data_IF_991119510212
#
_entry.id   IF_991119510212
#
_cell.length_a   1.000
_cell.length_b   1.000
_cell.length_c   1.000
_cell.angle_alpha   90.00
_cell.angle_beta   90.00
_cell.angle_gamma   90.00
#
_symmetry.space_group_name_H-M   'P 1'
#
loop_
_entity.id
_entity.type
_entity.pdbx_description
1 polymer ?
#
# COMPACT_ATOMS: atom_id res chain seq x y z
N UNK A 1 -4.56 -14.98 0.60
CA UNK A 1 -3.47 -14.72 0.17
C UNK A 1 -3.65 -13.52 -0.98
N UNK A 2 -4.95 -13.92 -1.94
CA UNK A 2 -5.60 -13.37 -3.26
C UNK A 2 -6.48 -11.90 -2.88
N UNK A 3 -7.37 -11.82 -1.51
CA UNK A 3 -7.90 -10.97 -0.58
C UNK A 3 -7.37 -9.80 -0.22
N UNK A 4 -5.93 -10.37 0.17
CA UNK A 4 -4.45 -9.34 1.06
C UNK A 4 -4.21 -8.56 0.11
N UNK A 5 -3.53 -9.27 -1.20
CA UNK A 5 -3.11 -8.71 -2.10
C UNK A 5 -3.75 -7.58 -2.73
N UNK A 6 -4.88 -8.43 -2.89
CA UNK A 6 -6.11 -7.14 -3.48
C UNK A 6 -6.15 -5.56 -2.58
N UNK A 7 -6.42 -6.25 -1.60
CA UNK A 7 -6.12 -4.95 -0.22
C UNK A 7 -5.48 -4.10 -0.43
N UNK A 8 -4.61 -4.83 -0.58
CA UNK A 8 -3.05 -4.11 -0.15
C UNK A 8 -3.16 -3.17 -1.25
N UNK A 9 -2.97 -3.22 -2.90
CA UNK A 9 -2.67 -2.46 -4.12
C UNK A 9 -4.09 -1.60 -4.16
N UNK A 10 -5.66 -2.20 -3.72
CA UNK A 10 -6.30 -1.42 -3.64
C UNK A 10 -6.58 -0.04 -2.95
N UNK A 11 -6.07 0.04 -1.16
CA UNK A 11 -5.60 0.65 -0.57
C UNK A 11 -5.01 1.97 -1.05
N UNK A 12 -3.48 1.29 -1.60
CA UNK A 12 -2.72 1.94 -1.70
C UNK A 12 -3.09 3.26 -3.04
N UNK A 13 -3.78 2.68 -4.06
CA UNK A 13 -4.30 4.02 -4.98
C UNK A 13 -5.25 4.51 -4.60
N UNK A 14 -6.32 3.93 -3.67
CA UNK A 14 -7.23 4.41 -3.38
C UNK A 14 -6.93 5.73 -2.37
N UNK A 15 -5.72 5.82 -1.91
CA UNK A 15 -5.22 7.24 -0.97
C UNK A 15 -4.09 8.13 -1.42
N UNK A 16 -3.05 7.17 -2.73
CA UNK A 16 -2.03 7.69 -3.41
C UNK A 16 -2.17 7.75 -4.81
N UNK A 17 -1.95 8.74 -5.59
CA UNK A 17 -1.29 10.13 -4.67
C UNK A 17 -2.65 10.66 -4.48
N UNK A 18 -3.60 11.03 -4.64
CA UNK A 18 -5.07 11.93 -4.17
C UNK A 18 -4.67 12.73 -2.67
N UNK A 19 -4.85 11.50 -1.62
CA UNK A 19 -5.09 12.40 -0.19
C UNK A 19 -3.86 12.86 0.16
N UNK A 20 -2.63 12.64 -0.30
CA UNK A 20 -0.94 12.77 -0.11
C UNK A 20 -1.24 14.49 -0.73
N UNK A 21 -1.68 15.35 -1.94
CA UNK A 21 -1.70 16.48 -2.97
C UNK A 21 -2.83 17.05 -1.89
N UNK A 22 -4.13 16.37 -1.66
CA UNK A 22 -4.89 17.87 -0.51
C UNK A 22 -4.33 17.94 0.75
N UNK A 23 -3.22 17.08 1.46
CA UNK A 23 -2.73 18.01 2.44
C UNK A 23 -2.53 18.61 2.35
N UNK A 24 -2.61 19.84 3.82
CA UNK A 24 -2.66 20.87 3.98
C UNK A 24 -1.24 21.08 4.87
N UNK A 25 -0.02 21.00 4.03
CA UNK A 25 1.38 21.79 4.32
C UNK A 25 2.39 23.04 4.33
N UNK A 26 1.21 23.61 3.68
CA UNK A 26 2.08 25.22 3.78
C UNK A 26 2.96 25.26 3.45
N UNK A 27 3.90 24.17 2.86
CA UNK A 27 4.87 24.26 1.61
C UNK A 27 4.92 25.18 0.14
N UNK A 28 5.40 26.34 0.34
CA UNK A 28 5.78 26.73 -1.22
C UNK A 28 6.58 26.34 -2.50
N UNK A 29 7.63 25.32 -1.77
CA UNK A 29 8.99 25.01 -2.79
C UNK A 29 8.82 24.30 -4.04
N UNK A 30 7.16 23.35 -4.01
CA UNK A 30 6.82 22.41 -4.99
C UNK A 30 7.46 21.61 -4.80
N UNK A 31 8.04 21.41 -4.28
CA UNK A 31 9.13 19.75 -3.91
C UNK A 31 8.33 18.85 -3.13
N UNK A 32 7.19 19.40 -3.06
CA UNK A 32 6.77 18.46 -1.29
C UNK A 32 6.23 17.25 -2.00
N UNK A 33 5.28 17.01 -3.26
CA UNK A 33 4.46 16.03 -3.57
C UNK A 33 5.94 15.17 -4.03
N UNK A 34 6.68 15.81 -5.20
CA UNK A 34 8.39 15.01 -5.14
C UNK A 34 8.61 13.61 -4.33
N UNK A 35 9.28 14.95 -2.70
CA UNK A 35 9.57 14.21 -1.88
C UNK A 35 8.52 12.86 -0.77
N UNK A 36 7.52 13.30 -1.12
CA UNK A 36 6.32 12.27 -0.68
C UNK A 36 6.35 10.66 -1.52
N UNK A 37 6.50 11.18 -3.26
CA UNK A 37 7.00 9.96 -4.40
C UNK A 37 8.02 9.60 -3.89
N UNK A 38 9.00 10.45 -3.50
CA UNK A 38 10.20 9.15 -3.26
C UNK A 38 10.43 8.66 -2.08
N UNK A 39 9.61 8.70 -0.78
CA UNK A 39 9.33 8.24 0.07
C UNK A 39 9.05 6.81 0.23
N UNK A 40 8.03 7.13 -1.09
CA UNK A 40 7.06 5.85 -1.04
C UNK A 40 7.42 4.97 -1.64
N UNK A 41 8.47 5.30 -2.59
CA UNK A 41 8.82 4.14 -3.20
C UNK A 41 10.51 3.70 -3.08
N UNK A 42 10.59 4.48 -1.82
CA UNK A 42 11.91 4.31 -0.60
C UNK A 42 11.82 3.16 0.15
N UNK A 43 10.41 3.07 0.44
CA UNK A 43 9.51 2.45 1.59
C UNK A 43 8.97 1.25 0.85
N UNK A 44 8.71 0.96 -0.04
CA UNK A 44 8.39 0.01 -1.23
C UNK A 44 9.69 -0.65 -1.44
N UNK A 45 10.67 0.01 -1.34
CA UNK A 45 11.79 -1.01 -2.12
C UNK A 45 12.84 -1.91 -1.00
N UNK A 46 12.98 -0.75 0.19
CA UNK A 46 13.36 -0.91 1.55
C UNK A 46 13.00 -2.20 2.14
N UNK A 47 11.53 -2.62 1.78
CA UNK A 47 10.76 -3.48 1.83
C UNK A 47 10.51 -4.66 0.96
N UNK A 48 10.80 -4.82 0.09
CA UNK A 48 11.20 -5.90 -0.50
C UNK A 48 12.34 -6.18 -0.64
N UNK A 49 13.37 -5.27 -0.31
CA UNK A 49 14.71 -6.34 -0.24
C UNK A 49 14.73 -6.76 0.96
N UNK A 50 14.28 -6.14 2.02
CA UNK A 50 13.64 -7.21 3.24
C UNK A 50 13.13 -9.00 2.97
N UNK A 51 12.26 -8.47 2.07
CA UNK A 51 11.63 -9.94 1.60
C UNK A 51 12.07 -10.70 0.54
N UNK A 52 13.67 -10.58 0.82
CA UNK A 52 14.73 -11.98 0.25
C UNK A 52 15.36 -12.74 1.22
N UNK A 53 14.93 -11.72 2.32
CA UNK A 53 15.40 -12.41 4.00
C UNK A 53 14.16 -13.56 4.31
N UNK A 54 14.06 -14.54 3.97
CA UNK A 54 13.25 -15.54 4.21
C UNK A 54 13.12 -15.70 6.14
N UNK A 55 13.94 -15.47 6.91
CA UNK A 55 13.56 -15.22 8.42
C UNK A 55 12.77 -13.89 8.71
N UNK A 56 12.86 -13.00 7.96
CA UNK A 56 11.78 -11.87 8.41
C UNK A 56 10.53 -12.29 7.77
N UNK A 57 10.05 -13.18 7.28
CA UNK A 57 8.60 -13.42 6.87
C UNK A 57 8.18 -13.32 8.10
N UNK A 58 6.52 -13.11 8.06
CA UNK A 58 6.06 -12.98 9.15
C UNK A 58 4.95 -14.53 8.47
N UNK A 59 3.80 -14.59 9.38
CA UNK A 59 2.87 -15.84 8.85
C UNK A 59 1.94 -15.59 8.28
N UNK A 60 1.48 -16.20 7.17
CA UNK A 60 0.05 -15.73 6.47
C UNK A 60 -0.97 -14.62 7.38
N UNK A 61 -1.24 -15.27 8.35
CA UNK A 61 -2.17 -14.59 9.14
C UNK A 61 -2.13 -13.53 9.53
N UNK A 62 -0.44 -12.95 10.16
CA UNK A 62 0.20 -11.75 10.25
C UNK A 62 0.14 -11.13 9.06
N UNK A 63 -0.07 -11.26 7.85
CA UNK A 63 0.07 -10.48 6.59
C UNK A 63 -1.18 -9.77 6.33
N UNK A 64 -2.45 -10.99 6.45
CA UNK A 64 -3.56 -10.47 6.46
C UNK A 64 -4.08 -9.98 6.98
N UNK A 65 -3.79 -9.77 8.91
CA UNK A 65 -4.01 -8.45 9.58
C UNK A 65 -3.35 -7.46 9.09
N UNK A 66 -2.32 -7.23 8.94
CA UNK A 66 -1.31 -5.94 8.56
C UNK A 66 -1.86 -5.43 7.28
N UNK A 67 -1.97 -6.37 5.92
CA UNK A 67 -2.99 -5.79 4.80
C UNK A 67 -4.29 -5.07 5.17
N UNK A 68 -5.06 -5.55 6.33
CA UNK A 68 -5.93 -4.69 6.87
C UNK A 68 -5.59 -3.36 8.05
N UNK A 69 -4.64 -3.72 8.50
CA UNK A 69 -4.47 -2.75 9.97
C UNK A 69 -3.40 -1.38 8.79
N UNK A 70 -3.07 -1.36 7.84
CA UNK A 70 -2.50 -0.18 7.35
C UNK A 70 -3.83 0.51 6.79
N UNK A 71 -4.96 0.22 7.24
CA UNK A 71 -5.78 1.05 6.60
C UNK A 71 -6.35 2.31 8.09
N UNK A 72 -5.60 2.01 8.77
CA UNK A 72 -5.54 2.87 10.40
C UNK A 72 -4.26 3.81 9.75
N UNK A 73 -3.74 3.84 9.37
CA UNK A 73 -2.00 4.72 8.70
C UNK A 73 -3.19 5.82 7.48
N UNK A 74 -4.97 5.53 7.04
CA UNK A 74 -5.69 6.66 6.45
C UNK A 74 -5.99 7.72 7.69
N UNK A 75 -6.20 7.58 8.96
CA UNK A 75 -6.15 8.45 9.73
C UNK A 75 -5.62 9.61 9.90
N UNK A 76 -4.21 9.28 10.11
CA UNK A 76 -3.51 10.63 10.19
C UNK A 76 -3.25 11.46 9.25
N UNK A 77 -3.17 10.60 8.00
CA UNK A 77 -3.12 11.19 6.42
C UNK A 77 -4.52 12.01 6.21
N UNK A 78 -5.77 11.86 6.66
CA UNK A 78 -7.27 12.55 6.52
C UNK A 78 -7.26 13.77 7.66
N UNK A 79 -6.10 13.69 8.81
CA UNK A 79 -6.43 14.83 9.57
C UNK A 79 -5.47 15.72 8.66
N UNK A 80 -4.01 15.48 8.54
CA UNK A 80 -3.26 16.54 7.45
C UNK A 80 -4.10 17.00 6.54
N UNK A 81 -5.04 16.41 5.70
CA UNK A 81 -5.78 17.09 4.88
C UNK A 81 -7.16 18.01 5.45
N UNK A 82 -7.93 17.63 6.24
CA UNK A 82 -8.66 18.56 7.43
C UNK A 82 -7.79 19.98 7.59
N UNK A 83 -6.64 19.96 7.89
CA UNK A 83 -5.59 20.93 8.24
C UNK A 83 -5.57 21.19 9.39
N UNK A 84 -6.18 20.08 10.45
CA UNK A 84 -5.86 20.00 12.22
C UNK A 84 -4.27 19.94 12.32
N UNK A 85 -3.76 19.06 11.88
CA UNK A 85 -2.18 18.88 11.62
C UNK A 85 -1.76 19.61 10.45
N UNK A 86 -0.77 20.71 10.41
CA UNK A 86 -0.26 21.07 9.70
C UNK A 86 1.52 21.07 9.90
N UNK A 87 1.95 20.79 8.45
CA UNK A 87 3.27 20.50 8.50
C UNK A 87 3.40 19.58 7.25
N UNK A 88 5.21 19.22 6.78
CA UNK A 88 5.33 18.41 5.86
C UNK A 88 6.07 16.70 6.94
N UNK A 89 6.53 17.43 7.71
CA UNK A 89 7.05 15.74 8.30
C UNK A 89 6.16 14.59 8.20
N UNK A 90 4.72 15.35 8.94
CA UNK A 90 3.31 14.05 9.17
C UNK A 90 3.32 13.45 7.50
N UNK A 91 3.03 13.58 6.45
CA UNK A 91 2.92 13.01 5.30
C UNK A 91 4.14 12.54 4.88
N UNK A 92 5.03 13.18 4.99
CA UNK A 92 6.66 12.20 4.35
C UNK A 92 6.30 10.78 5.09
N UNK A 93 6.70 11.16 6.64
CA UNK A 93 6.78 9.97 7.28
C UNK A 93 5.53 8.73 7.28
N UNK A 94 4.18 9.14 6.46
CA UNK A 94 3.13 8.10 6.77
C UNK A 94 3.64 7.88 5.10
N UNK A 95 3.83 8.51 4.03
CA UNK A 95 4.31 8.10 3.14
C UNK A 95 5.66 6.75 2.56
N UNK A 96 6.26 7.32 3.62
CA UNK A 96 7.08 6.56 3.83
C UNK A 96 6.90 4.50 4.36
N UNK A 97 5.66 4.76 5.47
CA UNK A 97 4.92 3.49 5.92
C UNK A 97 4.47 2.93 5.21
N UNK A 98 3.72 3.76 4.18
CA UNK A 98 2.67 3.66 3.20
C UNK A 98 3.23 2.77 1.94
N UNK A 99 4.45 3.45 1.94
CA UNK A 99 5.24 2.26 1.16
C UNK A 99 6.01 1.04 1.37
N UNK A 100 6.29 1.01 2.87
CA UNK A 100 7.04 -0.01 3.48
C UNK A 100 5.75 -1.02 3.79
N UNK A 101 4.73 -0.98 4.11
CA UNK A 101 3.38 -1.77 3.98
C UNK A 101 2.91 -2.29 2.93
N UNK A 102 2.96 -1.25 1.80
CA UNK A 102 3.05 -1.54 0.42
C UNK A 102 3.62 -2.95 0.05
N UNK A 103 5.07 -2.68 0.07
CA UNK A 103 5.84 -3.60 -0.38
C UNK A 103 5.98 -4.78 0.60
N UNK A 104 6.08 -4.35 1.57
CA UNK A 104 5.81 -5.71 2.66
C UNK A 104 4.82 -6.67 2.51
N UNK A 105 3.37 -6.55 2.97
CA UNK A 105 2.76 -7.43 2.86
C UNK A 105 2.38 -7.41 1.71
N UNK A 106 2.03 -6.80 0.28
CA UNK A 106 1.84 -7.04 -0.78
C UNK A 106 2.87 -8.14 -1.64
N UNK A 107 4.25 -7.44 -1.32
CA UNK A 107 5.07 -8.75 -1.17
C UNK A 107 4.63 -10.10 -1.03
N UNK A 108 4.83 -10.27 0.04
CA UNK A 108 4.31 -11.37 1.08
C UNK A 108 2.87 -11.85 1.01
N UNK A 109 2.27 -11.42 0.19
CA UNK A 109 1.25 -11.79 -0.11
C UNK A 109 1.29 -12.46 -1.55
N UNK A 110 2.14 -12.31 -2.27
CA UNK A 110 2.44 -12.43 -3.75
C UNK A 110 3.35 -14.22 -4.00
N UNK A 111 4.34 -13.86 -2.22
CA UNK A 111 5.23 -14.81 -2.42
C UNK A 111 4.57 -16.27 -1.82
N UNK A 112 3.57 -16.07 -0.45
CA UNK A 112 2.83 -17.00 0.08
C UNK A 112 1.54 -17.91 -0.65
N UNK A 113 1.40 -17.06 -1.81
CA UNK A 113 0.00 -17.02 -3.01
C UNK A 113 0.28 -18.64 -3.64
N UNK A 114 1.59 -18.44 -4.46
CA UNK A 114 1.98 -19.68 -4.93
C UNK A 114 2.55 -20.95 -4.12
N UNK A 115 2.56 -20.79 -2.83
CA UNK A 115 3.42 -21.30 -1.69
C UNK A 115 2.86 -22.13 -0.63
N UNK A 116 0.84 -22.38 -1.14
CA UNK A 116 0.08 -22.47 -0.19
C UNK A 116 0.03 -24.28 -0.26
N UNK A 117 0.77 -24.38 0.42
CA UNK A 117 0.44 -25.92 0.95
C UNK A 117 -0.15 -27.05 0.41
N UNK A 118 -1.35 -26.61 -0.18
CA UNK A 118 -3.14 -27.36 -0.59
C UNK A 118 -2.32 -27.36 -2.22
N UNK A 119 -1.43 -26.93 -2.56
CA UNK A 119 -0.48 -26.88 -4.51
C UNK A 119 0.03 -27.63 -4.44
N UNK A 120 0.14 -29.07 -5.10
CA UNK A 120 0.56 -29.94 -4.97
C UNK A 120 1.45 -30.06 -6.66
N UNK A 121 0.82 -29.80 -7.72
CA UNK A 121 1.38 -29.56 -8.85
C UNK A 121 1.97 -28.58 -9.28
N UNK A 122 2.94 -28.31 -9.96
CA UNK A 122 3.84 -27.23 -10.86
C UNK A 122 2.89 -26.20 -11.24
N UNK A 123 2.35 -27.20 -12.49
CA UNK A 123 0.65 -26.29 -13.23
C UNK A 123 -0.02 -25.70 -11.92
N UNK A 124 -1.17 -26.26 -10.55
CA UNK A 124 -1.56 -25.46 -9.83
C UNK A 124 -0.95 -24.44 -9.46
N UNK A 125 0.70 -24.54 -9.16
CA UNK A 125 1.44 -22.95 -8.53
C UNK A 125 1.35 -21.89 -9.65
N UNK A 126 1.61 -22.26 -11.01
CA UNK A 126 1.71 -21.43 -11.85
C UNK A 126 0.51 -20.30 -11.52
N UNK A 127 -0.41 -21.35 -11.95
CA UNK A 127 -1.86 -20.82 -12.06
C UNK A 127 -2.15 -20.05 -10.38
N UNK A 128 -2.17 -20.53 -9.23
CA UNK A 128 -2.05 -20.08 -7.99
C UNK A 128 -1.35 -18.55 -8.57
N UNK A 129 -0.33 -18.34 -8.74
CA UNK A 129 0.53 -17.14 -9.22
C UNK A 129 -0.22 -15.94 -10.32
N UNK A 130 -0.57 -16.73 -11.22
CA UNK A 130 -1.75 -16.08 -11.94
C UNK A 130 -2.53 -15.43 -11.28
N UNK A 131 -3.57 -15.88 -10.90
CA UNK A 131 -4.56 -15.58 -9.81
C UNK A 131 -4.19 -14.22 -8.94
N UNK A 132 -2.98 -14.83 -8.69
CA UNK A 132 -2.28 -13.22 -7.20
C UNK A 132 -2.12 -11.86 -8.56
N UNK A 133 -1.93 -12.26 -9.42
CA UNK A 133 -1.57 -10.86 -10.48
C UNK A 133 -2.63 -10.70 -10.71
N UNK A 134 -3.47 -11.29 -11.03
CA UNK A 134 -5.30 -10.62 -11.22
C UNK A 134 -5.78 -10.05 -10.08
N UNK A 135 -5.07 -10.68 -8.81
CA UNK A 135 -6.21 -9.93 -7.96
C UNK A 135 -5.54 -8.50 -7.77
N UNK A 136 -4.25 -8.34 -7.82
CA UNK A 136 -3.00 -7.27 -7.70
C UNK A 136 -3.89 -6.23 -8.89
N UNK A 137 -3.79 -6.73 -10.07
CA UNK A 137 -4.05 -5.65 -11.31
C UNK A 137 -6.11 -5.41 -10.93
N UNK A 138 -6.62 -6.59 -10.50
CA UNK A 138 -8.00 -5.64 -10.08
C UNK A 138 -8.10 -4.95 -8.81
N UNK A 139 -7.23 -5.31 -7.81
CA UNK A 139 -6.90 -4.04 -6.48
C UNK A 139 -6.54 -2.74 -6.98
N UNK A 140 -5.30 -2.30 -7.85
CA UNK A 140 -5.11 -1.44 -8.48
C UNK A 140 -5.88 -0.88 -9.62
N UNK A 141 -6.49 -1.46 -10.48
CA UNK A 141 -7.88 -0.93 -11.00
C UNK A 141 -9.02 -0.55 -10.01
N UNK A 142 -9.77 -1.10 -9.27
CA UNK A 142 -10.65 -0.34 -8.22
C UNK A 142 -10.11 0.75 -7.42
N UNK A 143 -8.61 0.46 -6.82
CA UNK A 143 -8.39 1.70 -6.22
C UNK A 143 -8.04 3.27 -6.75
N UNK A 144 -7.99 2.91 -7.91
CA UNK A 144 -7.85 4.23 -9.52
C UNK A 144 -9.33 4.80 -9.48
N UNK A 145 -10.28 3.85 -9.78
CA UNK A 145 -12.06 3.96 -10.02
C UNK A 145 -12.28 4.57 -8.59
N UNK A 146 -11.86 4.24 -7.59
CA UNK A 146 -12.73 4.79 -6.31
C UNK A 146 -11.60 5.85 -5.77
N UNK A 147 -10.26 6.29 -5.87
CA UNK A 147 -10.25 7.74 -5.77
C UNK A 147 -10.58 8.83 -6.28
N UNK A 148 -11.30 8.92 -7.42
CA UNK A 148 -11.97 9.96 -7.58
C UNK A 148 -13.12 10.10 -7.23
N UNK A 149 -14.12 9.45 -6.49
CA UNK A 149 -14.76 9.41 -5.32
C UNK A 149 -14.14 9.74 -3.81
N UNK A 150 -13.15 9.56 -3.39
CA UNK A 150 -12.77 10.17 -2.58
C UNK A 150 -12.28 11.16 -2.62
N UNK A 151 -11.57 11.77 -3.66
CA UNK A 151 -11.23 12.99 -4.24
C UNK A 151 -12.57 14.12 -4.05
N UNK A 152 -13.68 13.99 -3.97
CA UNK A 152 -14.87 14.52 -3.97
C UNK A 152 -15.42 14.96 -2.80
N UNK A 153 -14.69 13.43 -1.67
CA UNK A 153 -15.21 13.85 -0.51
C UNK A 153 -14.47 15.08 0.54
N UNK A 154 -13.41 15.09 -0.04
CA UNK A 154 -12.06 15.80 0.89
C UNK A 154 -12.53 17.44 1.21
N UNK A 155 -12.04 17.69 2.33
CA UNK A 155 -12.61 19.23 2.28
C UNK A 155 -12.15 19.81 1.88
N UNK A 156 -12.39 20.92 0.62
CA UNK A 156 -12.03 22.04 0.09
C UNK A 156 -10.97 23.08 0.77
#
# INVERSE_FOLDING_TARGET
>A
MLVACFFVFFATLLVFPGVFIAAKTGDTSGWYFTVVVAMFNLGDFLSRLVLQFKQLHVSPRMVMIGSFARALLIIPLSLCAAGTVTGVWLPYIVSLLWGLTNGYFGGLSMIYGPRTGSLTTAGQRSLAAICINVALLMGLFAGAMFALAVKEGLPK
#
